data_IF_913063921994
#
_entry.id   IF_913063921994
#
_cell.length_a   1.000
_cell.length_b   1.000
_cell.length_c   1.000
_cell.angle_alpha   90.00
_cell.angle_beta   90.00
_cell.angle_gamma   90.00
#
_symmetry.space_group_name_H-M   'P 1'
#
loop_
_entity.id
_entity.type
_entity.pdbx_description
1 polymer ?
#
# COMPACT_ATOMS: atom_id res chain seq x y z
N UNK A 1 12.64 16.27 -5.59
CA UNK A 1 12.74 14.84 -5.70
C UNK A 1 12.53 13.74 -5.95
N UNK A 2 12.98 13.06 -7.07
CA UNK A 2 11.73 11.65 -7.77
C UNK A 2 12.20 10.07 -6.62
N UNK A 3 11.31 9.57 -7.12
CA UNK A 3 11.63 7.89 -6.40
C UNK A 3 13.11 7.21 -6.66
N UNK A 4 13.94 7.38 -7.50
CA UNK A 4 15.55 6.99 -7.24
C UNK A 4 16.15 7.99 -6.69
N UNK A 5 16.19 9.02 -6.40
CA UNK A 5 16.73 10.07 -5.41
C UNK A 5 16.62 9.49 -3.99
N UNK A 6 14.89 9.31 -3.99
CA UNK A 6 14.48 8.93 -2.46
C UNK A 6 15.49 7.30 -2.01
N UNK A 7 15.45 6.69 -3.31
CA UNK A 7 15.95 5.06 -3.13
C UNK A 7 17.50 4.92 -2.51
N UNK A 8 17.72 6.52 -3.52
CA UNK A 8 19.62 6.59 -2.79
C UNK A 8 20.51 7.52 -1.89
N UNK A 9 18.98 7.78 -1.32
CA UNK A 9 19.01 8.81 -0.01
C UNK A 9 19.73 7.67 1.01
N UNK A 10 20.84 8.32 2.04
CA UNK A 10 20.96 7.13 3.24
C UNK A 10 20.26 6.79 4.05
N UNK A 11 19.41 7.48 4.20
CA UNK A 11 18.42 7.29 5.53
C UNK A 11 17.33 5.73 4.43
N UNK A 12 17.50 5.73 3.65
CA UNK A 12 16.60 4.91 3.04
C UNK A 12 16.70 3.62 4.14
N UNK A 13 15.62 2.70 4.01
CA UNK A 13 13.96 2.66 3.99
C UNK A 13 13.07 3.53 4.75
N UNK A 14 13.75 4.64 5.71
CA UNK A 14 13.46 5.57 6.83
C UNK A 14 12.70 4.71 7.80
N UNK A 15 13.69 4.13 8.62
CA UNK A 15 13.32 3.68 9.67
C UNK A 15 12.46 4.19 10.52
N UNK A 16 13.26 5.57 10.83
CA UNK A 16 13.21 6.16 11.84
C UNK A 16 12.23 7.08 11.79
N UNK A 17 11.49 7.02 10.75
CA UNK A 17 10.47 8.39 10.75
C UNK A 17 9.84 8.10 11.44
N UNK A 18 8.93 7.42 12.85
CA UNK A 18 8.24 7.20 13.79
C UNK A 18 8.65 8.66 14.90
N UNK A 19 10.37 8.90 14.65
CA UNK A 19 11.28 9.94 15.78
C UNK A 19 11.91 10.92 15.27
N UNK A 20 11.64 10.81 13.58
CA UNK A 20 12.82 11.52 12.78
C UNK A 20 11.64 12.33 12.20
N UNK A 21 11.57 13.91 11.82
CA UNK A 21 10.89 14.42 10.80
C UNK A 21 11.46 14.48 9.79
N UNK A 22 12.52 14.83 9.25
CA UNK A 22 13.24 14.24 8.08
C UNK A 22 12.70 13.13 7.10
N UNK A 23 13.28 11.83 8.16
CA UNK A 23 12.76 10.94 7.37
C UNK A 23 10.87 10.41 7.41
N UNK A 24 10.11 11.05 8.27
CA UNK A 24 8.82 11.24 7.81
C UNK A 24 8.34 11.78 6.36
N UNK A 25 9.12 13.22 6.27
CA UNK A 25 9.27 13.88 5.10
C UNK A 25 9.42 12.91 3.85
N UNK A 26 10.76 12.71 3.82
CA UNK A 26 11.21 11.44 3.18
C UNK A 26 10.38 10.22 2.97
N UNK A 27 9.65 9.62 3.79
CA UNK A 27 8.63 8.76 3.41
C UNK A 27 7.17 9.18 2.96
N UNK A 28 6.73 10.37 3.40
CA UNK A 28 5.68 10.56 2.68
C UNK A 28 6.11 10.87 1.38
N UNK A 29 6.89 11.42 0.85
CA UNK A 29 7.60 11.97 -0.43
C UNK A 29 7.70 10.70 -1.41
N UNK A 30 8.18 9.82 -0.38
CA UNK A 30 8.61 8.44 -1.23
C UNK A 30 7.37 7.57 -1.98
N UNK A 31 6.36 7.41 -1.23
CA UNK A 31 4.88 6.60 -0.77
C UNK A 31 3.92 7.76 -2.36
N UNK A 32 4.41 9.22 -2.37
CA UNK A 32 3.12 10.17 -3.43
C UNK A 32 4.02 10.29 -4.31
N UNK A 33 5.29 9.86 -4.46
CA UNK A 33 6.14 9.21 -5.67
C UNK A 33 6.30 8.00 -5.88
N UNK A 34 6.34 7.40 -5.49
CA UNK A 34 6.27 5.95 -5.66
C UNK A 34 4.33 5.62 -6.48
N UNK A 35 3.74 6.39 -5.67
CA UNK A 35 2.17 5.96 -6.31
C UNK A 35 2.03 6.70 -7.69
N UNK A 36 2.49 7.81 -7.70
CA UNK A 36 2.32 8.52 -9.36
C UNK A 36 3.41 7.27 -10.62
N UNK A 37 4.39 6.69 -9.88
CA UNK A 37 4.88 6.16 -10.90
C UNK A 37 4.22 4.90 -11.09
N UNK A 38 3.66 4.40 -10.16
CA UNK A 38 2.86 3.54 -10.70
C UNK A 38 1.43 3.80 -11.68
N UNK A 39 0.83 4.98 -11.75
CA UNK A 39 0.13 5.56 -12.23
C UNK A 39 0.59 5.81 -13.81
N UNK A 40 1.81 5.81 -13.97
CA UNK A 40 2.59 5.89 -15.12
C UNK A 40 1.95 6.66 -15.95
N UNK A 41 1.94 6.81 -17.25
CA UNK A 41 1.02 7.65 -18.18
C UNK A 41 -0.30 7.34 -18.59
N UNK A 42 -1.15 7.27 -17.09
CA UNK A 42 -2.73 6.84 -17.14
C UNK A 42 -3.33 8.30 -17.48
N UNK A 43 -4.10 8.67 -18.69
CA UNK A 43 -4.49 9.69 -18.67
C UNK A 43 -5.33 10.61 -17.17
N UNK A 44 -5.88 9.67 -16.46
CA UNK A 44 -6.32 10.55 -15.67
C UNK A 44 -5.42 10.58 -13.89
N UNK A 45 -4.30 10.38 -14.39
CA UNK A 45 -2.94 10.04 -13.40
C UNK A 45 -3.19 11.67 -12.56
N UNK A 46 -3.52 12.35 -13.17
CA UNK A 46 -3.22 13.84 -12.44
C UNK A 46 -4.53 14.37 -11.85
N UNK A 47 -5.77 13.03 -11.47
CA UNK A 47 -7.53 13.01 -11.09
C UNK A 47 -6.96 12.14 -9.91
N UNK A 48 -5.76 11.77 -9.33
CA UNK A 48 -6.02 11.05 -8.15
C UNK A 48 -4.85 12.74 -7.11
N UNK A 49 -5.64 12.50 -6.00
CA UNK A 49 -5.11 13.90 -5.07
C UNK A 49 -5.19 12.87 -4.20
N UNK A 50 -4.37 13.91 -2.91
CA UNK A 50 -4.39 13.17 -1.54
C UNK A 50 -5.44 13.45 -1.02
N UNK A 51 -6.21 13.13 0.04
CA UNK A 51 -7.55 13.29 0.90
C UNK A 51 -7.20 13.49 2.18
N UNK A 52 -6.17 13.18 2.91
CA UNK A 52 -6.02 13.44 4.31
C UNK A 52 -4.61 13.62 4.38
N UNK A 53 -4.06 14.47 5.43
CA UNK A 53 -2.14 13.98 5.65
C UNK A 53 -1.82 12.63 5.89
N UNK A 54 -0.57 12.76 5.95
CA UNK A 54 -0.09 11.33 6.48
C UNK A 54 -0.05 11.45 7.72
N UNK A 55 0.38 10.21 8.88
CA UNK A 55 0.05 10.09 9.66
C UNK A 55 1.63 9.23 10.53
N UNK A 56 2.24 9.74 11.38
CA UNK A 56 2.98 9.84 11.68
C UNK A 56 3.42 8.22 12.78
N UNK A 57 2.48 7.23 12.78
CA UNK A 57 2.37 5.76 13.04
C UNK A 57 2.62 5.36 11.66
N UNK A 58 2.43 5.67 11.01
CA UNK A 58 2.68 5.04 9.69
C UNK A 58 1.25 5.13 8.82
N UNK A 59 0.20 4.83 9.31
CA UNK A 59 -1.53 4.39 9.65
C UNK A 59 -2.19 5.36 9.44
N UNK A 60 -2.58 5.97 8.58
CA UNK A 60 -2.04 5.76 7.00
C UNK A 60 -0.75 6.58 6.77
N UNK A 61 0.46 6.13 5.61
CA UNK A 61 1.06 6.67 5.20
C UNK A 61 0.80 7.49 3.82
N UNK A 62 -0.39 7.41 3.31
CA UNK A 62 -0.43 8.09 2.02
C UNK A 62 -2.28 7.43 1.72
N UNK A 63 -3.31 8.54 1.49
CA UNK A 63 -4.53 8.49 1.19
C UNK A 63 -4.79 9.48 0.09
N UNK A 64 -5.08 8.47 -1.06
CA UNK A 64 -5.27 9.54 -2.25
C UNK A 64 -6.85 8.87 -3.13
N UNK A 65 -7.49 10.42 -3.78
CA UNK A 65 -8.35 9.45 -4.34
C UNK A 65 -8.79 10.11 -5.22
N UNK A 66 -9.29 9.61 -6.64
CA UNK A 66 -10.07 9.93 -8.11
C UNK A 66 -11.50 10.03 -7.67
N UNK A 67 -11.67 11.32 -7.53
CA UNK A 67 -13.05 12.15 -7.82
C UNK A 67 -14.08 10.95 -8.97
N UNK A 68 -13.67 11.35 -10.12
CA UNK A 68 -14.38 11.39 -11.25
C UNK A 68 -14.54 9.90 -11.36
N UNK A 69 -13.54 9.09 -10.72
CA UNK A 69 -13.51 7.44 -10.92
C UNK A 69 -14.48 6.90 -9.43
N UNK A 70 -14.76 7.74 -8.65
CA UNK A 70 -15.20 7.38 -7.07
C UNK A 70 -14.46 6.23 -6.54
N UNK A 71 -12.94 6.28 -6.58
CA UNK A 71 -11.80 5.31 -5.74
C UNK A 71 -11.29 6.49 -5.02
N UNK A 72 -10.59 5.33 -3.89
CA UNK A 72 -9.62 5.83 -3.34
C UNK A 72 -8.33 4.55 -3.23
N UNK A 73 -7.17 5.01 -2.80
CA UNK A 73 -6.12 4.10 -2.30
C UNK A 73 -5.84 4.43 -1.11
N UNK A 74 -5.44 3.26 0.30
CA UNK A 74 -5.06 4.24 1.41
C UNK A 74 -3.92 2.83 1.12
N UNK A 75 -2.54 3.55 1.74
CA UNK A 75 -1.10 2.68 1.99
C UNK A 75 -1.18 3.56 3.60
N UNK A 76 -1.04 1.69 4.01
CA UNK A 76 -0.47 1.80 5.58
C UNK A 76 1.44 1.21 5.58
N UNK A 77 2.19 2.06 5.82
CA UNK A 77 3.47 1.16 6.33
C UNK A 77 3.29 0.42 7.53
N UNK A 78 3.83 -0.91 7.09
CA UNK A 78 4.05 -1.80 8.45
C UNK A 78 4.88 -2.18 8.72
N UNK A 79 5.72 -1.75 10.08
CA UNK A 79 6.99 -2.10 10.52
C UNK A 79 6.97 -3.72 11.24
N UNK A 80 7.94 -4.23 10.88
CA UNK A 80 8.06 -5.73 11.84
C UNK A 80 8.87 -5.49 12.70
N UNK A 81 7.53 -4.96 14.15
CA UNK A 81 8.34 -4.69 15.57
C UNK A 81 9.25 -5.43 16.07
N UNK A 82 8.51 -6.62 15.82
CA UNK A 82 8.49 -8.00 16.78
C UNK A 82 9.91 -8.83 16.46
N UNK A 83 10.16 -7.98 15.09
CA UNK A 83 11.34 -9.28 14.10
C UNK A 83 11.00 -10.76 13.62
N UNK A 84 9.78 -10.25 13.68
CA UNK A 84 8.78 -11.96 12.89
C UNK A 84 9.56 -11.70 11.78
N UNK A 85 9.99 -13.56 11.01
CA UNK A 85 10.47 -13.88 10.39
C UNK A 85 9.78 -13.13 9.43
N UNK A 86 10.25 -12.79 7.93
CA UNK A 86 9.37 -12.42 6.84
C UNK A 86 9.03 -13.82 5.99
N UNK A 87 7.67 -14.21 5.16
CA UNK A 87 7.58 -15.11 4.22
C UNK A 87 8.51 -15.67 3.76
N UNK A 88 9.12 -16.75 4.50
CA UNK A 88 10.32 -17.36 3.30
C UNK A 88 9.73 -18.55 2.06
N UNK A 89 10.33 -18.23 0.95
CA UNK A 89 9.69 -18.76 -0.39
C UNK A 89 9.46 -20.67 0.03
N UNK A 90 8.14 -20.62 0.07
CA UNK A 90 8.35 -22.46 -0.24
C UNK A 90 8.46 -22.97 1.22
N UNK A 91 7.68 -22.30 2.09
CA UNK A 91 7.74 -22.37 3.71
C UNK A 91 6.33 -23.69 4.12
N UNK A 92 6.69 -24.52 4.86
CA UNK A 92 5.51 -25.43 5.22
C UNK A 92 5.03 -24.88 6.80
N UNK A 93 3.47 -24.60 7.06
CA UNK A 93 3.02 -23.90 8.25
C UNK A 93 3.89 -23.68 9.62
N UNK A 94 3.68 -22.46 10.38
CA UNK A 94 3.50 -21.94 11.51
C UNK A 94 2.26 -20.98 12.39
N UNK A 95 1.44 -21.30 12.93
CA UNK A 95 0.25 -20.07 13.16
C UNK A 95 0.97 -18.75 14.20
N UNK A 96 0.98 -17.94 13.17
CA UNK A 96 0.96 -17.06 14.01
C UNK A 96 2.18 -15.94 13.92
N UNK A 97 3.49 -16.64 13.68
CA UNK A 97 4.94 -16.15 13.57
C UNK A 97 5.75 -15.95 12.69
N UNK A 98 5.00 -15.11 11.81
CA UNK A 98 5.74 -14.93 10.44
C UNK A 98 4.73 -13.64 10.07
N UNK A 99 5.46 -12.51 9.53
CA UNK A 99 4.84 -10.96 9.27
C UNK A 99 4.41 -11.21 7.24
N UNK A 100 3.56 -10.61 7.42
CA UNK A 100 3.12 -10.80 5.79
C UNK A 100 3.58 -9.71 5.30
N UNK A 101 4.70 -9.62 4.15
CA UNK A 101 5.01 -8.57 3.32
C UNK A 101 4.11 -7.54 2.90
N UNK A 102 2.85 -7.91 2.49
CA UNK A 102 1.79 -7.14 1.96
C UNK A 102 0.53 -7.74 2.94
N UNK A 103 -0.33 -7.38 3.15
CA UNK A 103 -2.01 -7.23 3.52
C UNK A 103 -2.99 -6.64 2.78
N UNK A 104 -3.90 -6.59 2.00
CA UNK A 104 -4.55 -5.90 1.00
C UNK A 104 -6.56 -6.27 1.90
N UNK A 105 -7.11 -5.23 1.50
CA UNK A 105 -8.43 -5.38 1.77
C UNK A 105 -9.54 -4.72 0.97
N UNK A 106 -10.55 -4.77 1.04
CA UNK A 106 -11.44 -3.70 0.31
C UNK A 106 -11.94 -3.00 1.47
N UNK A 107 -11.96 -1.42 1.27
CA UNK A 107 -12.51 -0.14 2.03
C UNK A 107 -13.44 0.48 1.45
N UNK A 108 -14.03 1.22 2.61
CA UNK A 108 -14.53 2.74 1.84
C UNK A 108 -13.58 3.99 2.83
N UNK A 109 -13.35 4.77 1.87
CA UNK A 109 -12.67 5.49 2.27
C UNK A 109 -13.77 7.15 2.05
N UNK A 110 -14.27 8.12 3.21
CA UNK A 110 -14.60 9.17 2.87
C UNK A 110 -14.01 10.65 3.20
N UNK A 111 -14.32 11.69 2.54
CA UNK A 111 -13.93 12.72 2.80
C UNK A 111 -14.07 13.38 3.77
N UNK A 112 -13.26 14.21 3.86
CA UNK A 112 -13.04 15.06 5.40
C UNK A 112 -14.55 15.72 5.75
N UNK A 113 -15.54 15.55 4.56
CA UNK A 113 -16.76 16.09 5.22
C UNK A 113 -17.83 14.99 5.40
N UNK A 114 -17.26 13.97 5.50
CA UNK A 114 -17.95 12.31 5.49
C UNK A 114 -19.47 12.31 4.66
N UNK A 115 -19.04 13.29 3.75
CA UNK A 115 -20.37 13.47 2.79
C UNK A 115 -19.86 11.95 1.47
N UNK A 116 -19.34 12.21 0.44
CA UNK A 116 -18.59 11.53 -0.11
C UNK A 116 -17.99 10.01 0.21
N UNK A 117 -18.50 8.57 -0.43
CA UNK A 117 -17.89 7.55 0.24
C UNK A 117 -17.40 6.73 -1.09
N UNK A 118 -15.74 6.85 -1.40
CA UNK A 118 -15.39 5.95 -2.12
C UNK A 118 -14.60 4.90 -1.40
N UNK A 119 -15.07 3.80 -2.81
CA UNK A 119 -14.42 2.36 -2.60
C UNK A 119 -13.15 2.38 -2.49
N UNK A 120 -12.39 1.59 -1.49
CA UNK A 120 -10.96 1.84 -1.50
C UNK A 120 -10.33 0.73 -1.49
N UNK A 121 -9.07 0.13 -2.02
CA UNK A 121 -8.04 -0.91 -1.73
C UNK A 121 -7.54 0.05 -0.71
N UNK A 122 -7.28 -1.00 0.18
CA UNK A 122 -6.42 -0.33 1.63
C UNK A 122 -4.72 -1.58 1.60
N UNK A 123 -3.83 -1.00 1.36
CA UNK A 123 -2.58 -1.65 1.10
C UNK A 123 -1.86 -1.61 2.23
N UNK A 124 -1.64 -2.60 3.44
CA UNK A 124 -0.73 -2.92 4.24
C UNK A 124 0.46 -3.43 3.95
N UNK A 125 1.80 -2.53 3.87
CA UNK A 125 3.09 -2.85 3.11
C UNK A 125 4.21 -2.57 3.79
N UNK A 126 5.09 -3.61 3.46
CA UNK A 126 6.74 -2.49 4.01
C UNK A 126 7.43 -1.79 3.01
N UNK A 127 8.52 -1.85 3.09
CA UNK A 127 9.21 -1.27 1.96
C UNK A 127 10.57 -1.97 1.60
N UNK A 128 10.27 -3.47 1.67
CA UNK A 128 10.84 -4.16 0.92
C UNK A 128 10.89 -4.71 -0.15
N UNK A 129 11.59 -4.92 -1.16
CA UNK A 129 11.86 -5.00 -2.61
C UNK A 129 10.36 -5.82 -3.44
N UNK A 130 10.08 -7.30 -3.04
CA UNK A 130 9.33 -7.76 -3.10
C UNK A 130 7.44 -6.89 -2.89
N UNK A 131 7.43 -6.60 -1.25
CA UNK A 131 6.26 -5.97 -1.23
C UNK A 131 6.04 -4.44 -1.79
N UNK A 132 6.75 -3.90 -2.08
CA UNK A 132 6.85 -3.10 -3.25
C UNK A 132 6.56 -3.43 -4.74
N UNK A 133 7.20 -4.42 -5.21
CA UNK A 133 6.92 -5.16 -6.42
C UNK A 133 5.42 -5.79 -6.74
N UNK A 134 4.82 -6.15 -5.76
CA UNK A 134 3.42 -6.89 -5.13
C UNK A 134 2.51 -5.45 -5.26
N UNK A 135 2.70 -3.88 -4.52
CA UNK A 135 2.01 -3.35 -3.88
C UNK A 135 1.66 -2.31 -5.71
N UNK A 136 2.79 -2.00 -6.47
CA UNK A 136 3.09 -1.86 -7.69
C UNK A 136 1.43 -2.58 -8.57
N UNK A 137 1.85 -3.62 -8.59
CA UNK A 137 0.94 -4.45 -9.51
C UNK A 137 -0.27 -4.13 -8.87
N UNK A 138 -0.66 -4.48 -7.81
CA UNK A 138 -2.52 -3.80 -7.12
C UNK A 138 -2.86 -2.49 -7.54
N UNK A 139 -1.79 -1.74 -7.30
CA UNK A 139 -1.82 -0.13 -7.64
C UNK A 139 -2.70 0.00 -9.31
N UNK A 140 -1.48 -0.72 -9.44
CA UNK A 140 -1.51 -0.45 -11.33
C UNK A 140 -2.92 -1.44 -11.81
N UNK A 141 -3.30 -2.23 -11.50
CA UNK A 141 -4.68 -2.95 -11.66
C UNK A 141 -5.90 -1.87 -10.85
N UNK A 142 -5.58 -1.44 -9.74
CA UNK A 142 -7.22 -0.72 -9.30
C UNK A 142 -7.18 -0.11 -9.84
N UNK A 143 -6.26 0.81 -9.96
CA UNK A 143 -6.10 2.28 -10.29
C UNK A 143 -6.86 2.24 -12.10
N UNK A 144 -6.83 1.10 -12.82
CA UNK A 144 -6.97 0.80 -14.15
C UNK A 144 -8.47 0.20 -14.22
N UNK A 145 -8.70 -0.57 -13.27
CA UNK A 145 -10.06 -1.09 -13.52
C UNK A 145 -11.47 -0.06 -13.79
N UNK A 146 -12.03 -0.45 -14.33
CA UNK A 146 -13.85 0.07 -14.61
C UNK A 146 -14.57 -0.09 -13.59
N UNK A 147 -14.48 -1.12 -13.09
CA UNK A 147 -15.17 -1.45 -12.36
C UNK A 147 -14.69 -1.30 -10.60
N UNK A 148 -15.27 -1.01 -9.53
CA UNK A 148 -14.19 -0.77 -8.01
C UNK A 148 -13.88 -1.25 -7.90
N UNK A 149 -14.38 -2.46 -8.16
CA UNK A 149 -14.17 -4.22 -6.79
C UNK A 149 -14.25 -5.39 -7.55
N UNK A 150 -14.18 -5.57 -8.91
CA UNK A 150 -14.69 -7.04 -9.64
C UNK A 150 -13.07 -7.37 -9.70
N UNK A 151 -12.45 -6.81 -11.37
CA UNK A 151 -10.62 -7.30 -11.02
C UNK A 151 -9.98 -7.09 -9.66
N UNK A 152 -10.39 -6.33 -9.13
CA UNK A 152 -9.12 -6.17 -7.97
C UNK A 152 -9.79 -7.28 -6.29
N UNK A 153 -10.95 -7.40 -6.44
CA UNK A 153 -11.29 -8.61 -5.37
C UNK A 153 -10.93 -9.80 -5.81
N UNK A 154 -11.09 -10.35 -7.68
CA UNK A 154 -10.45 -11.59 -7.81
C UNK A 154 -8.90 -11.59 -7.45
N UNK A 155 -8.05 -10.42 -7.93
CA UNK A 155 -7.49 -10.57 -7.41
C UNK A 155 -6.51 -10.58 -5.95
N UNK A 156 -7.25 -9.96 -5.13
CA UNK A 156 -7.45 -10.51 -3.96
C UNK A 156 -7.80 -11.83 -3.37
N UNK A 157 -8.57 -12.57 -3.77
CA UNK A 157 -9.16 -13.90 -3.41
C UNK A 157 -8.06 -14.49 -4.02
N UNK A 158 -7.45 -14.42 -5.39
CA UNK A 158 -6.43 -15.45 -5.40
C UNK A 158 -5.49 -15.14 -4.82
N UNK A 159 -4.69 -13.78 -4.17
CA UNK A 159 -3.89 -14.19 -3.45
C UNK A 159 -3.51 -14.82 -2.23
N UNK A 160 -5.11 -14.30 -1.32
CA UNK A 160 -5.36 -15.35 -0.31
C UNK A 160 -5.84 -16.77 -0.35
N UNK A 161 -6.24 -16.98 -1.73
CA UNK A 161 -6.19 -18.76 -1.39
C UNK A 161 -5.09 -19.41 -1.94
N UNK A 162 -3.59 -18.82 -2.74
CA UNK A 162 -2.88 -19.00 -2.30
C UNK A 162 -1.98 -19.04 -1.33
N UNK A 163 -2.04 -18.18 -0.54
CA UNK A 163 -1.72 -18.29 0.95
C UNK A 163 -2.46 -19.44 1.27
N UNK A 164 -3.75 -19.60 1.07
CA UNK A 164 -4.96 -20.60 2.09
C UNK A 164 -3.78 -22.05 1.47
N UNK A 165 -3.80 -22.14 0.54
CA UNK A 165 -3.50 -23.30 -0.42
C UNK A 165 -1.86 -24.26 0.03
N UNK A 166 -1.08 -23.04 0.62
CA UNK A 166 -0.17 -23.17 1.26
C UNK A 166 0.12 -23.38 2.63
N UNK A 167 -1.08 -23.27 3.39
CA UNK A 167 -1.72 -23.39 4.80
C UNK A 167 -1.69 -22.39 5.30
N UNK A 168 -2.04 -20.68 4.46
CA UNK A 168 -1.61 -19.65 5.75
C UNK A 168 -3.30 -18.86 5.79
N UNK A 169 -3.80 -19.51 6.93
CA UNK A 169 -5.00 -18.81 7.12
C UNK A 169 -5.06 -17.47 7.76
N UNK A 170 -5.85 -16.71 7.30
CA UNK A 170 -6.22 -15.40 7.79
C UNK A 170 -7.33 -15.40 8.77
N UNK A 171 -7.26 -14.91 9.35
CA UNK A 171 -8.33 -14.19 10.57
C UNK A 171 -8.81 -13.06 10.14
#
# INVERSE_FOLDING_TARGET
MNLEQLRKHPSFPFLAFKQNDLEFLLLEMFWAEFFRDCLGKLKDAQDWVPLFPAERDGVPILVVANTRRNRAVRIHLRSNEDDKPLYPSGSPEMPGEYFLPLDLWLDEVRDAAGATAYPAVVISTDMSPSALDMTRQVLTQFCREDEPTGPTQAWLDRYYEELSKRGYHWK
#
